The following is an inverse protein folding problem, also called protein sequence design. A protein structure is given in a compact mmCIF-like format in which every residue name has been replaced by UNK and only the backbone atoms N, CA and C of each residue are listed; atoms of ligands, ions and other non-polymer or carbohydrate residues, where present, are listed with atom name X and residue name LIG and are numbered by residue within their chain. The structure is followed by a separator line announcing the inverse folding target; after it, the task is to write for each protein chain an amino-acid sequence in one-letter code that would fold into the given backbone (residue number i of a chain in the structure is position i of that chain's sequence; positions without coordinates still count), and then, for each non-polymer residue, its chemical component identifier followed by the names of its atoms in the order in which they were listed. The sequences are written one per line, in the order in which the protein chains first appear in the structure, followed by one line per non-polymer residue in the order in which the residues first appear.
data_IF_641805112384
#
_entry.id   IF_641805112384
#
_cell.length_a   1.000
_cell.length_b   1.000
_cell.length_c   1.000
_cell.angle_alpha   90.00
_cell.angle_beta   90.00
_cell.angle_gamma   90.00
#
_symmetry.space_group_name_H-M   'P 1'
#
loop_
_entity.id
_entity.type
_entity.pdbx_description
1 polymer ?
#
# COMPACT_ATOMS: atom_id res chain seq x y z
N UNK A 1 2.34 -30.77 -8.25
CA UNK A 1 2.19 -29.62 -8.74
C UNK A 1 1.16 -28.25 -9.27
N UNK A 2 -0.18 -28.02 -8.90
CA UNK A 2 -0.73 -26.74 -9.32
C UNK A 2 -0.03 -25.32 -8.73
N UNK A 3 0.78 -24.98 -10.16
CA UNK A 3 1.07 -23.56 -9.99
C UNK A 3 -0.23 -22.90 -10.16
N UNK A 4 -0.95 -22.62 -8.92
CA UNK A 4 -1.78 -20.95 -8.90
C UNK A 4 -0.72 -19.71 -9.05
N UNK A 5 -0.66 -19.29 -10.21
CA UNK A 5 -0.49 -17.83 -10.47
C UNK A 5 -1.11 -17.34 -8.73
N UNK A 6 -0.02 -16.67 -7.93
CA UNK A 6 -0.70 -16.20 -6.52
C UNK A 6 -1.54 -15.39 -6.78
N UNK A 7 -3.07 -15.41 -6.66
CA UNK A 7 -4.29 -14.76 -6.64
C UNK A 7 -4.01 -12.98 -6.48
N UNK A 8 -3.27 -12.96 -5.86
CA UNK A 8 -2.38 -11.22 -5.34
C UNK A 8 -2.10 -10.99 -6.90
N UNK A 9 -0.86 -11.27 -7.63
CA UNK A 9 -0.31 -11.19 -8.66
C UNK A 9 -1.29 -10.69 -9.54
N UNK A 10 -2.38 -11.78 -9.90
CA UNK A 10 -2.97 -11.55 -10.99
C UNK A 10 -4.24 -10.52 -10.87
N UNK A 11 -4.48 -9.62 -9.70
CA UNK A 11 -5.24 -8.73 -8.91
C UNK A 11 -4.52 -7.63 -8.84
N UNK A 12 -3.00 -7.51 -8.85
CA UNK A 12 -1.88 -6.35 -9.28
C UNK A 12 -1.86 -6.27 -10.41
N UNK A 13 -1.53 -6.96 -11.53
CA UNK A 13 -1.91 -6.52 -12.99
C UNK A 13 -3.12 -5.64 -13.15
N UNK A 14 -4.45 -6.65 -13.30
CA UNK A 14 -5.63 -5.91 -13.65
C UNK A 14 -5.81 -4.73 -12.81
N UNK A 15 -5.52 -4.29 -11.54
CA UNK A 15 -5.44 -3.22 -10.87
C UNK A 15 -4.85 -2.20 -11.40
N UNK A 16 -3.43 -2.39 -12.29
CA UNK A 16 -2.44 -1.86 -12.63
C UNK A 16 -3.01 -1.59 -14.61
N UNK A 17 -3.74 -2.35 -14.65
CA UNK A 17 -4.18 -2.33 -16.02
C UNK A 17 -5.59 -1.32 -16.05
N UNK A 18 -6.12 -1.55 -14.89
CA UNK A 18 -7.45 -0.48 -14.51
C UNK A 18 -6.92 0.58 -14.40
N UNK A 19 -5.93 1.03 -13.67
CA UNK A 19 -5.62 2.43 -13.16
C UNK A 19 -5.13 3.24 -14.52
N UNK A 20 -4.55 2.30 -15.14
CA UNK A 20 -3.75 2.73 -16.61
C UNK A 20 -5.19 3.23 -17.57
N UNK A 21 -5.99 2.67 -17.51
CA UNK A 21 -7.01 2.88 -19.07
C UNK A 21 -7.93 4.12 -17.96
N UNK A 22 -8.00 3.73 -17.12
CA UNK A 22 -8.85 5.08 -16.49
C UNK A 22 -8.55 6.61 -16.09
N UNK A 23 -7.11 6.37 -15.44
CA UNK A 23 -6.57 7.94 -15.47
C UNK A 23 -6.17 8.20 -16.62
N UNK A 24 -5.86 7.58 -17.87
CA UNK A 24 -5.53 7.60 -19.21
C UNK A 24 -6.91 8.07 -19.96
N UNK A 25 -7.85 7.88 -19.88
CA UNK A 25 -9.28 8.26 -20.50
C UNK A 25 -9.74 9.37 -19.91
N UNK A 26 -9.49 9.35 -18.26
CA UNK A 26 -9.97 10.30 -18.05
C UNK A 26 -9.32 11.86 -18.02
N UNK A 27 -7.57 11.65 -18.45
CA UNK A 27 -6.79 12.71 -18.80
C UNK A 27 -6.98 13.65 -20.51
N UNK A 28 -7.57 12.28 -21.29
CA UNK A 28 -7.65 12.33 -22.72
C UNK A 28 -8.74 13.29 -23.45
N UNK A 29 -9.91 12.52 -22.08
CA UNK A 29 -11.09 13.02 -22.62
C UNK A 29 -11.89 14.09 -21.82
N UNK A 30 -11.03 14.66 -20.70
CA UNK A 30 -11.46 16.10 -19.56
C UNK A 30 -10.03 16.94 -19.50
N UNK A 31 -9.36 16.72 -18.99
CA UNK A 31 -8.53 16.68 -18.18
C UNK A 31 -7.54 17.91 -19.02
N UNK A 32 -6.89 17.31 -20.17
CA UNK A 32 -6.26 18.22 -21.23
C UNK A 32 -6.86 19.01 -22.09
N UNK A 33 -7.99 18.66 -22.78
CA UNK A 33 -8.85 19.48 -23.39
C UNK A 33 -9.50 20.63 -22.41
N UNK A 34 -9.80 21.01 -21.14
CA UNK A 34 -9.65 21.84 -20.26
C UNK A 34 -8.50 22.67 -19.85
N UNK A 35 -7.93 21.97 -20.09
CA UNK A 35 -6.27 22.39 -19.57
C UNK A 35 -6.01 23.41 -21.12
N UNK A 36 -6.31 23.16 -22.17
CA UNK A 36 -5.95 23.71 -23.15
C UNK A 36 -6.90 25.04 -23.37
N UNK A 37 -8.44 24.74 -22.97
CA UNK A 37 -9.13 25.41 -23.10
C UNK A 37 -8.67 26.94 -22.26
N UNK A 38 -8.51 26.65 -21.19
CA UNK A 38 -8.13 27.61 -19.96
C UNK A 38 -7.02 28.10 -20.42
N UNK A 39 -5.75 27.65 -21.13
CA UNK A 39 -5.09 28.57 -21.37
C UNK A 39 -5.11 29.00 -22.69
N UNK A 40 -5.80 28.98 -23.86
CA UNK A 40 -6.31 29.70 -24.65
C UNK A 40 -6.91 30.94 -24.39
N UNK A 41 -8.20 31.32 -23.64
CA UNK A 41 -8.47 32.18 -22.65
C UNK A 41 -7.51 32.48 -21.98
N UNK A 42 -6.73 32.49 -20.69
CA UNK A 42 -5.81 33.13 -20.85
C UNK A 42 -4.58 34.06 -21.43
N UNK A 43 -4.00 33.61 -22.91
CA UNK A 43 -3.36 33.99 -23.35
C UNK A 43 -3.98 35.07 -24.36
N UNK A 44 -5.57 34.75 -24.37
CA UNK A 44 -6.63 35.96 -25.22
C UNK A 44 -6.64 36.96 -24.22
N UNK A 45 -7.00 36.40 -23.10
CA UNK A 45 -6.92 37.98 -21.82
C UNK A 45 -5.46 38.75 -21.84
N UNK A 46 -4.52 37.94 -21.75
CA UNK A 46 -3.39 38.89 -21.44
C UNK A 46 -2.91 39.64 -22.66
N UNK A 47 -3.28 39.68 -24.21
CA UNK A 47 -3.45 40.18 -25.18
C UNK A 47 -4.59 41.23 -24.98
N UNK A 48 -5.40 40.94 -24.43
CA UNK A 48 -6.39 42.15 -24.28
C UNK A 48 -6.06 43.34 -22.87
N UNK A 49 -5.54 42.90 -21.94
CA UNK A 49 -5.21 43.19 -20.92
C UNK A 49 -3.91 42.91 -20.56
N UNK A 50 -3.17 44.22 -20.43
CA UNK A 50 -1.55 43.58 -20.22
C UNK A 50 -0.98 43.66 -18.77
N UNK A 51 -2.46 44.14 -18.19
CA UNK A 51 -1.94 43.90 -16.47
C UNK A 51 -2.84 42.86 -15.90
N UNK A 52 -3.19 41.91 -16.92
CA UNK A 52 -4.11 40.65 -16.21
C UNK A 52 -3.15 39.74 -15.72
N UNK A 53 -3.29 39.66 -14.90
CA UNK A 53 -2.38 38.25 -14.21
C UNK A 53 -3.56 37.10 -14.28
N UNK A 54 -2.80 35.79 -14.86
CA UNK A 54 -3.68 34.62 -14.80
C UNK A 54 -3.70 33.81 -13.69
N UNK A 55 -4.81 33.82 -13.78
CA UNK A 55 -4.91 32.45 -12.23
C UNK A 55 -4.26 31.08 -12.39
N UNK A 56 -4.25 30.55 -11.11
CA UNK A 56 -3.55 29.23 -11.06
C UNK A 56 -5.43 28.23 -11.37
N UNK A 57 -5.37 27.37 -12.42
CA UNK A 57 -6.00 26.29 -12.62
C UNK A 57 -5.96 25.19 -12.30
N UNK A 58 -6.41 24.21 -11.54
CA UNK A 58 -6.03 22.96 -11.16
C UNK A 58 -6.01 22.13 -12.26
N UNK A 59 -6.79 22.25 -13.72
CA UNK A 59 -6.49 21.28 -14.57
C UNK A 59 -4.79 21.29 -15.08
N UNK A 60 -4.68 22.72 -15.56
CA UNK A 60 -3.45 23.35 -15.83
C UNK A 60 -2.09 22.84 -15.02
N UNK A 61 -1.91 22.78 -13.82
CA UNK A 61 -1.33 22.29 -13.17
C UNK A 61 -1.23 20.72 -13.00
N UNK A 62 -1.81 19.86 -13.55
CA UNK A 62 -2.21 18.28 -13.72
C UNK A 62 -2.44 17.58 -15.01
N UNK A 63 -2.29 18.46 -15.81
CA UNK A 63 -2.08 18.41 -17.17
C UNK A 63 -0.87 17.47 -18.01
N UNK A 64 0.20 17.24 -18.00
CA UNK A 64 1.38 17.14 -18.52
C UNK A 64 1.65 15.36 -17.84
N UNK A 65 2.60 14.98 -18.53
CA UNK A 65 2.33 13.12 -19.03
C UNK A 65 3.19 12.51 -17.45
N UNK A 66 3.69 13.71 -16.57
CA UNK A 66 4.66 13.24 -15.37
C UNK A 66 3.04 13.37 -14.32
N UNK A 67 2.30 13.67 -13.93
CA UNK A 67 1.16 13.76 -13.22
C UNK A 67 0.32 12.33 -13.92
N UNK A 68 0.24 12.65 -15.08
CA UNK A 68 -0.74 11.05 -15.25
C UNK A 68 -0.36 10.44 -14.88
N UNK A 69 1.35 9.78 -14.97
CA UNK A 69 1.82 8.47 -14.15
C UNK A 69 1.79 8.24 -12.66
N UNK A 70 2.08 9.79 -12.22
CA UNK A 70 1.84 9.64 -10.79
C UNK A 70 0.30 9.10 -10.15
N UNK A 71 -0.47 9.97 -11.10
CA UNK A 71 -2.10 9.40 -10.87
C UNK A 71 -2.14 7.97 -11.06
N UNK A 72 -1.81 7.07 -11.87
CA UNK A 72 -1.38 5.72 -12.38
C UNK A 72 -0.96 5.03 -11.15
N UNK A 73 0.08 5.53 -10.95
CA UNK A 73 0.62 4.76 -9.60
C UNK A 73 0.26 5.17 -8.56
N UNK A 74 -0.64 5.89 -8.28
CA UNK A 74 -1.25 6.28 -6.78
C UNK A 74 -2.60 5.43 -6.82
N UNK A 75 -3.19 5.38 -7.63
CA UNK A 75 -4.28 4.30 -7.59
C UNK A 75 -3.77 2.85 -8.08
N UNK A 76 -2.72 2.83 -8.34
CA UNK A 76 -2.37 0.99 -7.97
C UNK A 76 -1.81 0.78 -7.03
N UNK A 77 -0.99 1.38 -6.38
CA UNK A 77 -0.72 1.35 -5.09
C UNK A 77 -1.59 1.54 -3.83
N UNK A 78 -2.76 2.17 -4.46
CA UNK A 78 -4.34 2.13 -2.98
C UNK A 78 -4.95 1.02 -3.45
N UNK A 79 -4.79 0.53 -4.86
CA UNK A 79 -5.57 -1.02 -4.69
C UNK A 79 -4.65 -1.86 -3.84
N UNK A 80 -3.40 -1.58 -4.04
CA UNK A 80 -2.78 -2.83 -3.24
C UNK A 80 -2.55 -2.77 -2.04
N UNK A 81 -2.91 -1.89 -1.43
CA UNK A 81 -2.77 -1.29 -0.08
C UNK A 81 -4.28 -2.38 0.68
N UNK A 82 -5.30 -1.27 -0.28
CA UNK A 82 -6.88 -1.50 -0.14
C UNK A 82 -7.15 -3.16 -0.20
N UNK A 83 -6.38 -4.08 -0.44
CA UNK A 83 -6.64 -5.09 -0.81
C UNK A 83 -5.48 -5.78 0.32
N UNK A 84 -4.56 -5.61 0.60
CA UNK A 84 -3.55 -5.95 2.04
C UNK A 84 -4.72 -5.64 3.19
N UNK A 85 -5.64 -4.58 2.91
CA UNK A 85 -5.85 -3.92 4.31
C UNK A 85 -7.30 -4.50 5.03
N UNK A 86 -7.92 -4.96 3.71
CA UNK A 86 -8.88 -6.04 3.95
C UNK A 86 -8.73 -7.19 4.31
N UNK A 87 -7.65 -8.25 3.77
CA UNK A 87 -6.56 -9.10 4.68
C UNK A 87 -6.04 -9.50 6.04
N UNK A 88 -5.69 -7.96 6.34
CA UNK A 88 -5.17 -7.75 7.86
C UNK A 88 -6.62 -7.47 8.56
N UNK A 89 -7.41 -7.41 8.30
CA UNK A 89 -8.86 -6.95 9.18
C UNK A 89 -9.67 -7.89 9.25
N UNK A 90 -9.16 -8.87 8.17
CA UNK A 90 -10.08 -10.17 8.14
C UNK A 90 -9.19 -11.07 9.49
N UNK A 91 -8.28 -11.03 9.53
CA UNK A 91 -7.36 -11.34 10.73
C UNK A 91 -7.50 -11.19 11.47
N UNK A 92 -7.68 -9.81 12.07
CA UNK A 92 -7.47 -9.03 13.25
C UNK A 92 -9.35 -9.37 13.73
N UNK A 93 -10.25 -9.68 12.85
CA UNK A 93 -11.10 -10.18 13.22
C UNK A 93 -11.38 -11.66 14.48
N UNK A 94 -10.57 -12.70 13.75
CA UNK A 94 -10.55 -13.86 14.30
C UNK A 94 -9.73 -13.56 15.51
N UNK A 95 -9.05 -13.30 16.07
CA UNK A 95 -8.46 -12.91 17.24
C UNK A 95 -9.78 -12.40 17.87
N UNK A 96 -10.77 -11.80 17.78
CA UNK A 96 -11.54 -11.53 18.71
C UNK A 96 -12.78 -12.74 19.05
N UNK A 97 -12.23 -13.98 18.49
CA UNK A 97 -12.59 -14.86 18.41
C UNK A 97 -11.91 -16.14 19.63
N UNK A 98 -12.75 -16.59 20.17
CA UNK A 98 -11.80 -17.80 21.28
C UNK A 98 -12.02 -19.02 20.62
N UNK A 99 -10.84 -19.65 19.59
CA UNK A 99 -10.27 -20.45 18.82
C UNK A 99 -10.28 -21.88 20.12
N UNK A 100 -9.60 -21.23 21.22
CA UNK A 100 -9.11 -22.41 22.11
C UNK A 100 -10.29 -22.38 23.20
N UNK A 101 -10.95 -22.56 23.51
CA UNK A 101 -11.87 -22.18 24.82
C UNK A 101 -11.62 -23.14 26.23
N UNK A 102 -10.95 -22.64 26.23
CA UNK A 102 -9.90 -23.09 28.04
C UNK A 102 -10.77 -22.19 29.17
N UNK A 103 -11.28 -22.72 29.97
CA UNK A 103 -11.86 -22.41 31.09
C UNK A 103 -10.71 -21.47 31.46
N UNK A 104 -11.21 -20.75 32.98
CA UNK A 104 -10.35 -19.94 33.47
C UNK A 104 -9.74 -20.99 35.01
N UNK A 105 -8.75 -21.59 35.30
CA UNK A 105 -7.90 -23.01 36.14
C UNK A 105 -7.76 -24.24 34.81
N UNK A 106 -7.80 -24.53 34.06
CA UNK A 106 -7.91 -25.06 32.95
C UNK A 106 -6.78 -26.05 32.61
N UNK A 107 -6.12 -26.56 33.37
CA UNK A 107 -4.93 -26.66 32.21
C UNK A 107 -5.21 -27.81 31.48
N UNK A 108 -4.55 -27.48 30.03
CA UNK A 108 -4.21 -28.28 28.88
C UNK A 108 -2.58 -29.66 28.54
N UNK A 109 -3.20 -30.70 28.89
CA UNK A 109 -2.04 -31.97 28.89
C UNK A 109 -1.65 -32.33 27.30
N UNK A 110 -0.69 -32.93 27.53
CA UNK A 110 -0.27 -33.28 25.90
C UNK A 110 -1.47 -34.23 25.41
N UNK A 111 -2.62 -34.87 26.38
CA UNK A 111 -3.43 -35.65 25.89
C UNK A 111 -4.65 -35.31 25.23
N UNK A 112 -4.95 -33.66 25.32
CA UNK A 112 -5.93 -33.35 25.20
C UNK A 112 -5.80 -31.99 23.91
N UNK A 113 -4.07 -32.04 23.49
CA UNK A 113 -4.17 -31.10 22.21
C UNK A 113 -4.82 -31.92 21.25
N UNK A 114 -5.22 -33.06 21.03
CA UNK A 114 -6.12 -33.80 20.05
C UNK A 114 -7.05 -33.03 19.61
N UNK A 115 -7.57 -32.75 20.94
CA UNK A 115 -9.19 -32.47 20.85
C UNK A 115 -9.26 -31.26 20.63
N UNK A 116 -8.62 -30.10 20.80
CA UNK A 116 -8.08 -28.81 20.91
C UNK A 116 -8.08 -28.76 19.45
N UNK A 117 -7.09 -29.06 18.49
CA UNK A 117 -6.44 -29.06 17.29
C UNK A 117 -7.20 -29.57 16.59
N UNK A 118 -8.46 -30.52 16.56
CA UNK A 118 -9.38 -31.24 15.65
C UNK A 118 -10.55 -29.60 15.42
N UNK A 119 -10.55 -28.61 16.72
CA UNK A 119 -11.25 -27.42 16.50
C UNK A 119 -11.12 -26.99 16.04
N UNK A 120 -9.58 -26.38 15.71
CA UNK A 120 -9.41 -25.53 14.81
C UNK A 120 -9.36 -26.54 13.51
N UNK A 121 -9.15 -27.46 13.31
CA UNK A 121 -9.13 -28.32 12.11
C UNK A 121 -10.33 -28.03 11.35
N UNK A 122 -11.71 -27.98 12.14
CA UNK A 122 -12.91 -27.71 11.55
C UNK A 122 -13.27 -26.23 10.96
N UNK A 123 -12.31 -25.52 11.37
CA UNK A 123 -12.57 -24.13 10.81
C UNK A 123 -12.58 -24.42 8.78
N UNK A 124 -13.61 -23.51 8.68
CA UNK A 124 -13.56 -23.16 7.02
C UNK A 124 -11.85 -23.50 6.35
N UNK A 125 -11.28 -23.62 5.29
CA UNK A 125 -10.28 -23.92 4.64
C UNK A 125 -9.47 -22.30 4.46
N UNK A 126 -10.28 -21.62 4.06
CA UNK A 126 -9.41 -19.97 4.38
C UNK A 126 -9.25 -19.65 5.58
N UNK A 127 -10.46 -19.74 6.77
CA UNK A 127 -9.56 -18.98 7.94
C UNK A 127 -8.44 -20.09 8.40
N UNK A 128 -8.50 -21.80 8.35
CA UNK A 128 -7.13 -22.48 8.48
C UNK A 128 -5.65 -21.48 7.90
N UNK A 129 -5.79 -20.89 7.02
CA UNK A 129 -4.42 -20.40 6.45
C UNK A 129 -4.05 -18.88 6.88
N UNK A 130 -4.96 -18.56 7.83
CA UNK A 130 -4.59 -17.08 8.20
C UNK A 130 -3.74 -17.03 9.64
N UNK A 131 -3.08 -16.47 10.14
CA UNK A 131 -1.94 -16.31 11.42
C UNK A 131 -2.23 -17.22 12.36
N UNK A 132 -2.99 -16.71 13.02
CA UNK A 132 -3.69 -16.89 14.26
C UNK A 132 -3.99 -18.55 14.15
N UNK A 133 -4.96 -19.29 13.34
CA UNK A 133 -5.19 -20.77 13.11
C UNK A 133 -4.33 -21.54 13.33
N UNK A 134 -3.14 -21.31 11.94
CA UNK A 134 -2.06 -21.60 11.60
C UNK A 134 -0.69 -22.14 12.96
N UNK A 135 -0.37 -20.80 13.42
CA UNK A 135 0.27 -20.73 14.55
C UNK A 135 -0.53 -21.76 15.87
N UNK A 136 -1.69 -21.53 16.49
CA UNK A 136 -1.86 -22.31 17.28
C UNK A 136 -1.83 -23.55 17.09
N UNK A 137 -2.30 -24.35 15.75
CA UNK A 137 -2.32 -25.67 15.41
C UNK A 137 -0.48 -25.64 15.73
N UNK A 138 0.56 -25.10 14.98
CA UNK A 138 1.57 -25.27 15.14
C UNK A 138 1.75 -25.69 16.47
N UNK A 139 1.54 -24.89 17.20
CA UNK A 139 2.04 -24.37 19.08
C UNK A 139 1.54 -25.81 19.56
N UNK A 140 0.26 -26.71 19.16
CA UNK A 140 -0.58 -27.72 19.33
C UNK A 140 0.04 -28.68 19.57
N UNK A 141 0.37 -28.65 18.34
CA UNK A 141 1.44 -30.06 17.93
C UNK A 141 2.48 -30.07 18.22
N UNK A 142 3.39 -28.92 18.05
CA UNK A 142 4.51 -29.07 18.78
C UNK A 142 4.37 -29.77 20.29
N UNK A 143 3.34 -29.59 21.00
CA UNK A 143 3.38 -29.41 22.81
C UNK A 143 2.99 -31.28 22.40
N UNK A 144 1.88 -31.48 22.04
CA UNK A 144 1.45 -32.98 21.64
C UNK A 144 3.00 -33.80 21.29
N UNK A 145 3.74 -33.53 19.92
CA UNK A 145 4.86 -33.96 20.52
C UNK A 145 6.59 -33.70 21.06
N UNK A 146 6.27 -32.88 21.81
CA UNK A 146 7.67 -33.01 22.23
C UNK A 146 7.46 -32.54 23.97
N UNK A 147 6.07 -32.48 24.16
CA UNK A 147 5.96 -32.49 26.04
C UNK A 147 6.29 -31.41 26.70
N UNK A 148 7.40 -29.98 25.83
CA UNK A 148 8.06 -29.28 26.50
C UNK A 148 7.57 -27.74 25.70
N UNK A 149 6.93 -27.06 27.24
CA UNK A 149 6.41 -25.48 26.60
C UNK A 149 7.13 -24.90 25.80
N UNK A 150 8.60 -24.69 26.01
CA UNK A 150 9.83 -23.91 25.75
C UNK A 150 9.55 -23.83 24.21
N UNK A 151 9.74 -25.42 23.64
CA UNK A 151 9.45 -25.66 22.33
C UNK A 151 7.82 -24.88 21.92
N UNK A 152 6.87 -24.56 22.42
CA UNK A 152 5.87 -24.73 21.70
C UNK A 152 6.07 -23.32 21.89
N UNK A 153 6.79 -22.22 22.74
CA UNK A 153 6.52 -20.84 22.44
C UNK A 153 8.05 -20.53 21.68
N UNK A 154 8.92 -21.13 21.58
CA UNK A 154 9.77 -21.04 20.37
C UNK A 154 9.20 -21.64 19.15
N UNK A 155 8.17 -22.26 18.81
CA UNK A 155 7.32 -22.87 17.30
C UNK A 155 6.04 -21.46 16.93
N UNK A 156 5.98 -20.88 18.05
CA UNK A 156 4.69 -20.35 17.99
C UNK A 156 5.26 -18.44 17.60
N UNK A 157 6.26 -18.09 18.58
CA UNK A 157 7.25 -16.61 18.11
C UNK A 157 8.02 -17.33 16.50
N UNK A 158 8.76 -17.88 16.40
CA UNK A 158 9.15 -18.16 14.81
C UNK A 158 8.28 -18.20 13.79
N UNK A 159 6.96 -18.73 14.36
CA UNK A 159 6.16 -18.07 12.99
C UNK A 159 5.13 -16.91 12.88
N UNK A 160 5.18 -15.98 14.24
CA UNK A 160 4.76 -14.75 14.14
C UNK A 160 6.02 -13.90 13.22
N UNK A 161 7.43 -14.38 13.70
CA UNK A 161 8.74 -14.23 13.50
C UNK A 161 8.27 -14.12 11.54
N UNK A 162 8.56 -14.72 11.06
CA UNK A 162 8.53 -15.33 9.81
C UNK A 162 7.28 -14.77 8.89
N UNK A 163 6.20 -14.50 9.27
CA UNK A 163 5.28 -13.70 8.99
C UNK A 163 5.57 -12.26 9.06
N UNK A 164 6.08 -11.43 9.91
CA UNK A 164 6.42 -10.46 9.85
C UNK A 164 7.29 -10.19 8.79
N UNK A 165 8.14 -10.75 8.66
CA UNK A 165 9.44 -11.22 7.29
C UNK A 165 8.10 -11.26 5.83
N UNK A 166 7.46 -11.75 5.98
CA UNK A 166 6.74 -11.95 4.95
C UNK A 166 5.81 -10.35 4.65
N UNK A 167 4.69 -9.98 5.43
CA UNK A 167 4.02 -8.97 5.19
C UNK A 167 4.96 -7.84 5.42
N UNK A 168 6.31 -7.76 5.71
CA UNK A 168 7.50 -6.58 5.17
C UNK A 168 7.33 -6.55 3.77
N UNK A 169 7.83 -7.93 3.44
CA UNK A 169 8.64 -8.31 1.89
C UNK A 169 7.57 -7.68 1.20
N UNK A 170 5.90 -8.20 1.42
CA UNK A 170 4.91 -8.17 0.35
C UNK A 170 4.85 -6.40 0.20
N UNK A 171 4.87 -5.20 0.85
CA UNK A 171 4.60 -3.90 1.10
C UNK A 171 5.55 -3.95 0.34
N UNK A 172 7.01 -4.43 -0.28
CA UNK A 172 8.02 -3.40 -1.51
C UNK A 172 7.72 -3.36 -2.28
N UNK A 173 6.61 -3.85 -2.83
CA UNK A 173 6.20 -2.95 -4.45
C UNK A 173 5.42 -1.83 -4.18
N UNK A 174 4.93 -1.51 -2.77
CA UNK A 174 3.91 -0.11 -2.52
C UNK A 174 4.90 0.82 -2.25
N UNK A 175 6.24 0.29 -1.58
CA UNK A 175 7.43 1.09 -1.29
C UNK A 175 8.50 1.84 -2.33
N UNK A 176 8.23 0.94 -3.53
CA UNK A 176 9.10 1.01 -4.58
C UNK A 176 8.47 2.15 -5.27
N UNK A 177 6.55 1.94 -5.10
CA UNK A 177 5.95 3.20 -6.23
C UNK A 177 6.14 4.28 -5.32
N UNK A 178 5.66 4.28 -4.25
CA UNK A 178 5.99 5.45 -3.30
C UNK A 178 7.01 6.53 -3.11
N UNK A 179 8.76 5.39 -3.55
CA UNK A 179 9.64 6.22 -4.04
C UNK A 179 9.64 6.86 -5.26
N UNK A 180 8.69 5.75 -6.38
CA UNK A 180 8.86 6.54 -7.84
C UNK A 180 8.62 7.44 -7.66
N UNK A 181 7.45 8.19 -7.29
CA UNK A 181 6.59 8.95 -7.73
C UNK A 181 7.49 10.77 -7.53
N UNK A 182 8.11 10.57 -6.61
CA UNK A 182 8.74 11.94 -6.01
C UNK A 182 9.98 11.85 -6.93
N UNK A 183 10.50 10.70 -7.20
CA UNK A 183 11.25 10.77 -8.54
C UNK A 183 10.68 10.90 -10.29
N UNK A 184 9.88 10.63 -10.56
CA UNK A 184 8.64 11.21 -11.54
C UNK A 184 8.74 12.73 -11.73
N UNK A 185 8.57 13.47 -10.38
CA UNK A 185 8.18 14.65 -10.11
C UNK A 185 9.31 15.09 -10.68
N UNK A 186 10.58 14.33 -10.43
CA UNK A 186 11.91 15.56 -10.57
C UNK A 186 12.16 15.72 -11.88
N UNK A 187 11.60 13.92 -12.72
CA UNK A 187 11.91 14.17 -13.91
C UNK A 187 11.29 15.24 -14.70
N UNK A 188 10.35 15.59 -14.51
CA UNK A 188 9.26 16.61 -14.94
C UNK A 188 9.85 18.02 -14.79
N UNK A 189 10.51 18.12 -13.58
CA UNK A 189 11.25 19.23 -13.00
C UNK A 189 12.50 19.60 -14.00
N UNK A 190 13.25 18.40 -13.75
CA UNK A 190 14.58 18.71 -15.05
C UNK A 190 13.96 18.47 -16.60
N UNK A 191 12.98 18.02 -17.00
CA UNK A 191 12.59 18.15 -17.87
C UNK A 191 12.51 19.84 -18.46
N UNK A 192 11.25 20.43 -17.60
CA UNK A 192 11.10 22.32 -17.84
C UNK A 192 11.60 22.67 -17.70
N UNK A 193 12.78 22.37 -16.64
CA UNK A 193 14.01 23.31 -16.91
C UNK A 193 14.76 23.33 -18.32
N UNK A 194 15.10 22.00 -18.52
CA UNK A 194 15.55 21.76 -19.75
C UNK A 194 14.87 22.56 -20.84
N UNK A 195 13.80 22.75 -21.29
CA UNK A 195 12.86 23.15 -21.98
C UNK A 195 13.06 24.55 -21.57
N UNK A 196 13.38 25.36 -20.72
CA UNK A 196 13.34 26.86 -20.66
C UNK A 196 14.36 27.47 -20.48
N UNK A 197 15.51 26.16 -20.68
CA UNK A 197 17.07 26.66 -20.84
C UNK A 197 17.15 26.59 -22.40
N UNK A 198 16.57 25.51 -23.35
CA UNK A 198 16.60 25.73 -24.70
C UNK A 198 15.70 27.18 -25.25
N UNK A 199 15.66 27.42 -24.75
CA UNK A 199 14.52 29.28 -25.11
C UNK A 199 14.93 30.38 -24.51
N UNK A 200 16.16 30.23 -23.67
CA UNK A 200 16.75 31.43 -23.07
C UNK A 200 17.38 32.36 -23.78
N UNK A 201 18.11 32.26 -25.24
CA UNK A 201 18.04 32.97 -26.18
C UNK A 201 17.02 34.18 -26.20
N UNK A 202 15.65 33.24 -26.26
CA UNK A 202 14.52 34.22 -26.55
C UNK A 202 14.13 35.21 -25.17
N UNK A 203 14.34 34.96 -24.59
CA UNK A 203 14.34 35.33 -22.93
C UNK A 203 15.10 36.81 -22.90
N UNK A 204 16.52 36.29 -23.83
CA UNK A 204 17.56 37.80 -23.73
C UNK A 204 16.91 38.73 -24.98
N UNK A 205 16.21 38.13 -26.18
CA UNK A 205 15.63 38.95 -26.44
C UNK A 205 14.52 39.67 -26.51
N UNK A 206 13.85 39.50 -25.28
CA UNK A 206 12.75 40.31 -24.58
C UNK A 206 11.67 39.21 -24.49
N UNK A 207 11.49 38.13 -25.09
CA UNK A 207 10.36 37.14 -25.07
C UNK A 207 10.49 36.34 -23.94
N UNK A 208 10.00 36.42 -22.86
CA UNK A 208 10.12 35.52 -21.87
C UNK A 208 8.91 34.24 -21.78
N UNK A 209 8.11 34.13 -22.67
CA UNK A 209 6.90 33.85 -22.09
C UNK A 209 7.19 31.92 -22.39
N UNK A 210 8.11 31.40 -23.08
CA UNK A 210 8.38 30.14 -23.32
C UNK A 210 9.14 29.77 -22.61
N UNK A 211 10.02 30.53 -21.20
CA UNK A 211 10.49 30.48 -20.08
C UNK A 211 9.63 30.16 -18.87
N UNK A 212 8.63 31.18 -19.00
CA UNK A 212 7.89 30.98 -17.66
C UNK A 212 6.98 29.75 -17.87
N UNK A 213 6.20 29.47 -18.61
CA UNK A 213 5.54 28.67 -19.37
C UNK A 213 6.27 26.69 -19.18
N UNK A 214 7.48 26.81 -19.36
CA UNK A 214 8.31 25.69 -18.95
C UNK A 214 9.28 25.58 -17.58
N UNK A 215 9.32 26.53 -16.81
CA UNK A 215 8.95 26.64 -15.25
C UNK A 215 7.84 26.44 -14.71
N UNK A 216 6.16 26.88 -15.03
CA UNK A 216 5.40 26.10 -14.83
C UNK A 216 5.14 24.95 -14.85
N UNK A 217 5.56 24.46 -15.61
CA UNK A 217 5.86 22.69 -15.94
C UNK A 217 6.35 21.97 -14.73
N UNK A 218 7.58 22.25 -14.72
CA UNK A 218 8.74 22.16 -13.51
C UNK A 218 8.35 22.15 -12.56
N UNK A 219 7.89 23.38 -11.89
CA UNK A 219 7.14 23.05 -10.67
C UNK A 219 5.91 22.31 -10.60
N UNK A 220 4.90 22.43 -11.19
CA UNK A 220 3.91 21.97 -10.98
C UNK A 220 4.09 20.20 -11.25
N UNK A 221 4.89 19.53 -11.62
CA UNK A 221 5.69 18.20 -11.86
C UNK A 221 5.92 17.69 -10.13
N UNK A 222 6.44 18.54 -9.62
CA UNK A 222 7.03 18.22 -8.17
C UNK A 222 6.38 18.54 -7.57
N UNK A 223 5.75 19.84 -7.64
CA UNK A 223 4.50 20.09 -6.47
C UNK A 223 3.17 18.43 -6.47
N UNK A 224 3.18 18.05 -7.23
CA UNK A 224 1.84 17.11 -7.22
C UNK A 224 2.44 16.00 -7.24
N UNK A 225 3.61 15.70 -7.63
CA UNK A 225 4.35 13.93 -7.44
C UNK A 225 4.61 14.40 -5.87
N UNK A 226 4.94 15.60 -5.16
CA UNK A 226 4.84 15.23 -3.62
C UNK A 226 3.89 15.53 -2.44
N UNK A 227 2.69 15.91 -3.05
CA UNK A 227 1.01 15.84 -2.54
C UNK A 227 0.76 14.39 -2.39
N UNK A 228 1.03 13.88 -4.11
CA UNK A 228 0.23 12.54 -3.56
C UNK A 228 1.55 11.32 -2.74
N UNK A 229 2.71 11.71 -2.80
CA UNK A 229 3.63 10.91 -1.93
C UNK A 229 3.63 10.67 -0.63
N UNK A 230 2.99 11.98 0.15
CA UNK A 230 2.81 12.70 0.89
C UNK A 230 1.49 11.44 2.11
N UNK A 231 0.55 11.84 0.85
CA UNK A 231 -0.47 10.79 1.02
C UNK A 231 -0.24 9.14 1.12
N UNK A 232 0.29 8.92 0.02
CA UNK A 232 0.17 7.46 -0.16
C UNK A 232 1.27 7.00 1.18
N UNK A 233 2.37 7.50 1.56
CA UNK A 233 3.68 7.33 2.89
C UNK A 233 2.38 7.52 4.34
N UNK A 234 2.21 8.19 4.43
CA UNK A 234 0.77 8.43 5.64
C UNK A 234 0.36 7.16 5.87
N UNK A 235 -0.68 6.57 4.31
CA UNK A 235 -1.58 5.57 4.06
C UNK A 235 -0.77 3.70 4.25
N UNK A 236 0.26 4.07 3.46
CA UNK A 236 1.64 2.67 3.69
C UNK A 236 1.81 2.61 5.32
N UNK A 237 2.39 3.67 5.94
CA UNK A 237 2.32 3.56 7.55
C UNK A 237 1.11 3.19 8.37
N UNK A 238 0.07 3.67 8.08
CA UNK A 238 -0.87 3.78 8.76
C UNK A 238 -0.99 1.93 8.56
N UNK A 239 -1.07 1.16 7.51
CA UNK A 239 -0.96 0.04 6.59
C UNK A 239 0.06 -1.51 7.51
N UNK A 240 1.32 -0.67 7.42
CA UNK A 240 2.35 -1.05 8.18
C UNK A 240 1.72 -1.52 9.72
N UNK A 241 1.39 -0.37 10.36
CA UNK A 241 1.22 -0.53 11.72
C UNK A 241 0.42 -1.18 11.96
N UNK A 242 -1.01 -1.50 11.01
CA UNK A 242 -2.14 -2.21 11.28
C UNK A 242 -1.63 -3.78 11.19
N UNK A 243 -0.37 -3.70 10.55
CA UNK A 243 0.22 -5.31 10.34
C UNK A 243 1.13 -5.58 11.64
N UNK A 244 1.87 -4.86 11.82
CA UNK A 244 2.44 -4.93 12.91
C UNK A 244 1.81 -5.23 14.15
N UNK A 245 1.06 -4.17 14.76
CA UNK A 245 -0.30 -4.93 15.26
C UNK A 245 -0.93 -6.05 15.80
N UNK A 246 -0.98 -6.82 14.39
CA UNK A 246 -1.65 -7.86 13.96
C UNK A 246 -0.74 -9.19 14.43
N UNK A 247 0.72 -9.41 14.26
CA UNK A 247 1.39 -10.03 14.41
C UNK A 247 2.09 -9.71 16.19
N UNK A 248 1.99 -8.80 16.71
CA UNK A 248 1.72 -8.51 18.50
C UNK A 248 0.50 -8.99 18.96
N UNK A 249 -0.92 -8.92 18.21
CA UNK A 249 -1.82 -9.31 18.95
C UNK A 249 -2.31 -10.81 19.20
N UNK A 250 -1.38 -11.50 17.89
CA UNK A 250 -1.46 -12.96 17.93
C UNK A 250 -0.53 -13.60 18.21
N UNK A 251 0.39 -13.12 19.12
CA UNK A 251 1.92 -13.37 19.66
C UNK A 251 0.80 -12.90 21.11
N UNK A 252 0.45 -12.54 22.13
CA UNK A 252 -0.43 -12.05 23.14
C UNK A 252 -1.28 -13.28 22.79
N UNK A 253 -2.43 -13.35 22.19
CA UNK A 253 -3.22 -14.62 22.44
C UNK A 253 -2.95 -15.89 21.73
N UNK A 254 -1.34 -16.36 21.44
CA UNK A 254 -1.13 -17.42 22.04
C UNK A 254 -0.40 -17.73 23.47
N UNK A 255 -0.13 -16.42 23.86
CA UNK A 255 0.60 -16.59 25.21
C UNK A 255 -0.41 -16.72 26.08
N UNK A 256 -1.25 -15.76 26.20
CA UNK A 256 -2.61 -15.71 26.74
C UNK A 256 -3.47 -16.69 26.84
N UNK A 257 -3.81 -17.23 25.69
CA UNK A 257 -4.96 -18.29 25.44
C UNK A 257 -4.63 -19.85 25.09
N UNK A 258 -3.26 -19.79 24.80
CA UNK A 258 -2.71 -21.20 25.31
C UNK A 258 -1.78 -21.78 25.85
N UNK A 259 -0.37 -20.84 25.86
CA UNK A 259 0.75 -21.39 26.16
C UNK A 259 0.40 -21.17 27.76
N UNK A 260 -0.10 -20.07 28.36
CA UNK A 260 -0.10 -19.84 29.56
C UNK A 260 -1.03 -21.29 30.68
N UNK A 261 -1.86 -21.78 29.52
CA UNK A 261 -2.73 -22.68 29.91
C UNK A 261 -2.23 -24.39 29.50
N UNK A 262 -0.51 -24.57 29.33
CA UNK A 262 -0.24 -25.86 29.32
C UNK A 262 0.68 -26.32 30.32
N UNK A 263 0.53 -28.00 30.45
CA UNK A 263 0.81 -28.23 31.79
C UNK A 263 1.56 -29.52 31.39
N UNK A 264 3.03 -30.27 31.94
CA UNK A 264 3.51 -31.25 31.27
C UNK A 264 2.83 -32.16 31.94
N UNK A 265 2.40 -32.13 33.45
CA UNK A 265 2.10 -33.16 34.25
C UNK A 265 0.40 -32.75 34.99
#
# INVERSE_FOLDING_TARGET
MKRSFPVEFVYQIIALLVAVIFVHTLYVVWVRPEATQILAEQVARVQADPDYVPERSVFVIVRDHEQEACFILMLWALAIMGFKGVQTSKERRLLERRLVPVSEGTRILPRDVREYARQIQALPDLEKRLLLPRSLLAALHRFGATQNIQDVSDTAHGLCESESERLESELSMVRYIAWAIPSIGFLGTVRGIGEALGQAYKAVAGDISGVTQSLGVAFNSTFVALLISIVLMFLLHQLQLRQERLILDTESYLDEHLIRHLNVS
#
